data_IF_365535925932
#
_entry.id   IF_365535925932
#
_cell.length_a   1.000
_cell.length_b   1.000
_cell.length_c   1.000
_cell.angle_alpha   90.00
_cell.angle_beta   90.00
_cell.angle_gamma   90.00
#
_symmetry.space_group_name_H-M   'P 1'
#
loop_
_entity.id
_entity.type
_entity.pdbx_description
1 polymer ?
#
# COMPACT_ATOMS: atom_id res chain seq x y z
N UNK A 1 -0.50 3.44 23.93
CA UNK A 1 -0.15 2.52 23.26
C UNK A 1 0.84 3.27 23.01
N UNK A 2 1.68 2.03 22.17
CA UNK A 2 3.09 1.69 21.96
C UNK A 2 3.08 2.70 20.37
N UNK A 3 4.00 3.17 19.90
CA UNK A 3 4.11 3.80 18.75
C UNK A 3 4.28 2.59 17.60
N UNK A 4 3.39 2.66 16.86
CA UNK A 4 3.87 1.39 15.60
C UNK A 4 4.77 1.79 14.79
N UNK A 5 5.65 0.29 14.09
CA UNK A 5 6.65 0.56 13.42
C UNK A 5 6.34 1.01 11.86
N UNK A 6 7.48 0.94 11.25
CA UNK A 6 6.93 1.41 9.46
C UNK A 6 6.51 0.35 9.11
N UNK A 7 7.19 -0.78 9.22
CA UNK A 7 6.40 -2.25 8.73
C UNK A 7 5.21 -2.22 9.03
N UNK A 8 4.53 -2.14 10.41
CA UNK A 8 3.11 -1.94 10.48
C UNK A 8 2.63 -0.77 9.93
N UNK A 9 2.56 0.35 9.62
CA UNK A 9 2.46 1.25 9.32
C UNK A 9 2.22 1.08 7.44
N UNK A 10 3.24 0.57 7.19
CA UNK A 10 3.38 -0.18 5.61
C UNK A 10 2.01 -1.31 5.44
N UNK A 11 2.00 -2.19 6.21
CA UNK A 11 1.01 -2.84 6.34
C UNK A 11 -0.52 -2.66 6.62
N UNK A 12 -0.43 -1.55 7.12
CA UNK A 12 -2.01 -0.90 7.56
C UNK A 12 -2.27 -0.31 5.67
N UNK A 13 -1.49 0.57 5.01
CA UNK A 13 -1.78 1.03 4.16
C UNK A 13 -2.20 0.09 3.10
N UNK A 14 -1.20 -1.60 2.88
CA UNK A 14 -1.70 -2.14 1.74
C UNK A 14 -3.08 -2.93 2.37
N UNK A 15 -3.65 -3.12 3.60
CA UNK A 15 -5.10 -3.47 4.07
C UNK A 15 -5.85 -2.73 3.45
N UNK A 16 -5.80 -1.20 3.99
CA UNK A 16 -6.57 -0.23 3.26
C UNK A 16 -6.92 0.01 1.91
N UNK A 17 -5.60 -0.09 1.15
CA UNK A 17 -5.77 -0.23 -0.19
C UNK A 17 -6.31 -1.31 -0.72
N UNK A 18 -6.26 -2.68 -0.44
CA UNK A 18 -6.88 -3.69 -0.58
C UNK A 18 -8.64 -3.66 -0.53
N UNK A 19 -8.49 -2.65 0.61
CA UNK A 19 -10.01 -2.32 1.43
C UNK A 19 -10.76 -1.63 0.46
N UNK A 20 -10.22 -0.63 -0.32
CA UNK A 20 -10.60 0.34 -1.31
C UNK A 20 -10.68 -0.45 -3.08
N UNK A 21 -9.61 -1.43 -2.99
CA UNK A 21 -9.90 -1.69 -4.76
C UNK A 21 -11.14 -3.13 -3.85
N UNK A 22 -11.39 -3.49 -3.07
CA UNK A 22 -12.83 -4.02 -2.76
C UNK A 22 -14.17 -3.50 -3.04
N UNK A 23 -14.22 -2.16 -2.71
CA UNK A 23 -15.46 -0.82 -2.45
C UNK A 23 -15.42 -0.42 -3.86
N UNK A 24 -14.37 0.03 -4.61
CA UNK A 24 -14.49 0.61 -5.82
C UNK A 24 -14.35 -0.02 -7.18
N UNK A 25 -13.51 -1.02 -6.90
CA UNK A 25 -13.71 -2.02 -8.53
C UNK A 25 -15.26 -2.57 -8.85
N UNK A 26 -15.21 -1.88 -9.79
CA UNK A 26 -16.97 -1.81 -10.12
C UNK A 26 -17.15 -3.71 -10.09
N UNK A 27 -18.41 -4.09 -10.25
CA UNK A 27 -19.65 -4.84 -10.36
C UNK A 27 -19.48 -4.74 -11.74
N UNK A 28 -18.87 -5.56 -12.96
CA UNK A 28 -19.02 -5.61 -14.03
C UNK A 28 -19.61 -4.62 -14.73
N UNK A 29 -20.47 -4.27 -14.26
CA UNK A 29 -21.93 -3.26 -14.98
C UNK A 29 -21.76 -2.11 -14.60
N UNK A 30 -20.65 -1.61 -14.08
CA UNK A 30 -20.56 -0.01 -13.98
C UNK A 30 -19.73 0.15 -14.32
N UNK A 31 -19.06 0.52 -15.47
CA UNK A 31 -18.23 1.13 -16.78
C UNK A 31 -18.52 3.00 -16.52
N UNK A 32 -17.50 3.81 -16.30
CA UNK A 32 -17.60 5.02 -16.20
C UNK A 32 -16.21 6.07 -15.63
N UNK A 33 -15.79 5.76 -14.64
CA UNK A 33 -14.51 6.22 -13.85
C UNK A 33 -13.55 5.29 -14.00
N UNK A 34 -12.01 5.33 -14.63
CA UNK A 34 -11.24 4.21 -14.04
C UNK A 34 -11.18 4.15 -12.46
N UNK A 35 -11.99 3.35 -11.60
CA UNK A 35 -11.95 2.72 -10.42
C UNK A 35 -10.63 2.60 -9.54
N UNK A 36 -9.37 2.30 -10.63
CA UNK A 36 -8.03 2.41 -10.17
C UNK A 36 -7.69 3.91 -10.07
N UNK A 37 -8.20 4.87 -10.80
CA UNK A 37 -7.57 6.43 -10.41
C UNK A 37 -8.23 6.59 -8.85
N UNK A 38 -9.83 6.26 -8.27
CA UNK A 38 -10.58 6.38 -7.15
C UNK A 38 -9.83 5.71 -6.27
N UNK A 39 -9.16 4.90 -5.99
CA UNK A 39 -8.31 4.35 -5.02
C UNK A 39 -7.10 4.70 -5.05
N UNK A 40 -6.83 5.35 -5.98
CA UNK A 40 -5.46 5.98 -5.67
C UNK A 40 -5.43 7.42 -5.35
N UNK A 41 -6.46 7.71 -5.31
CA UNK A 41 -6.18 9.15 -4.88
C UNK A 41 -7.21 9.26 -3.72
N UNK A 42 -7.68 8.18 -3.46
CA UNK A 42 -8.14 7.38 -1.72
C UNK A 42 -6.69 7.84 -1.02
N UNK A 43 -5.94 6.88 -1.70
CA UNK A 43 -4.56 6.43 -0.78
C UNK A 43 -3.60 7.46 -0.72
N UNK A 44 -3.89 8.33 -1.66
CA UNK A 44 -3.23 9.47 -1.51
C UNK A 44 -3.73 10.50 -0.25
N UNK A 45 -4.81 10.57 -0.48
CA UNK A 45 -5.59 11.42 0.47
C UNK A 45 -5.47 10.73 1.97
N UNK A 46 -5.68 9.80 2.29
CA UNK A 46 -5.35 8.90 3.26
C UNK A 46 -3.38 9.46 3.90
N UNK A 47 -2.94 8.97 3.23
CA UNK A 47 -1.40 9.39 3.22
C UNK A 47 -1.40 11.39 3.28
N UNK A 48 -1.87 11.49 2.84
CA UNK A 48 -1.61 12.88 3.16
C UNK A 48 -1.87 13.77 4.26
N UNK A 49 -3.27 12.70 5.36
CA UNK A 49 -3.87 12.96 5.98
C UNK A 49 -3.46 13.10 7.24
N UNK A 50 -2.60 11.70 7.19
CA UNK A 50 -2.35 11.42 8.52
C UNK A 50 -0.54 11.40 8.74
N UNK A 51 -0.11 12.12 9.58
CA UNK A 51 1.31 12.89 9.57
C UNK A 51 2.49 11.59 9.82
N UNK A 52 1.84 10.41 10.82
CA UNK A 52 2.76 9.38 11.10
C UNK A 52 2.97 8.45 8.87
N UNK A 53 1.68 8.01 8.35
CA UNK A 53 2.41 8.04 6.73
C UNK A 53 3.21 8.73 6.31
N UNK A 54 2.61 10.01 6.46
CA UNK A 54 4.08 11.19 5.91
C UNK A 54 5.04 10.59 6.27
N UNK A 55 5.57 10.44 7.41
CA UNK A 55 6.92 9.46 8.13
C UNK A 55 7.42 8.55 7.63
N UNK A 56 6.34 8.06 7.35
CA UNK A 56 6.90 6.59 6.63
C UNK A 56 7.21 6.88 4.73
N UNK A 57 6.07 7.47 4.24
CA UNK A 57 6.90 7.89 2.75
C UNK A 57 8.08 8.73 3.25
N UNK A 58 8.14 9.39 3.82
CA UNK A 58 9.50 10.13 4.18
C UNK A 58 10.53 9.36 4.44
N UNK A 59 10.45 8.12 4.98
CA UNK A 59 11.60 7.60 5.55
C UNK A 59 12.14 6.72 4.67
N UNK A 60 10.78 6.12 3.81
CA UNK A 60 11.14 5.16 2.70
C UNK A 60 12.05 5.85 1.29
N UNK A 61 11.38 7.26 0.97
CA UNK A 61 11.83 8.06 0.39
C UNK A 61 13.78 8.33 0.66
N UNK A 62 14.19 8.40 2.18
CA UNK A 62 15.47 8.71 2.44
C UNK A 62 15.80 7.44 2.23
N UNK A 63 15.63 6.61 2.60
CA UNK A 63 16.14 5.46 2.33
C UNK A 63 16.76 5.24 1.08
N UNK A 64 15.20 5.21 0.11
CA UNK A 64 15.89 4.97 -1.65
C UNK A 64 16.94 6.20 -1.54
N UNK A 65 17.09 6.99 -1.53
CA UNK A 65 18.01 8.32 -1.80
C UNK A 65 19.35 7.85 -1.14
N UNK A 66 19.13 7.67 -0.25
CA UNK A 66 20.99 7.57 0.43
C UNK A 66 21.52 6.43 0.68
N UNK A 67 20.66 5.11 0.65
CA UNK A 67 20.89 4.38 0.79
C UNK A 67 21.43 3.75 2.21
N UNK A 68 20.83 4.04 3.36
CA UNK A 68 20.74 4.36 4.34
C UNK A 68 19.19 3.66 4.78
N UNK A 69 19.80 2.22 5.45
CA UNK A 69 18.09 2.17 6.13
C UNK A 69 17.65 2.56 7.24
N UNK A 70 16.63 3.09 7.24
CA UNK A 70 15.46 3.48 8.58
C UNK A 70 15.60 2.71 10.05
N UNK A 71 15.82 3.24 11.03
CA UNK A 71 15.68 1.65 12.04
C UNK A 71 13.83 1.75 12.23
N UNK A 72 13.54 -0.12 12.00
CA UNK A 72 12.16 -0.29 12.40
C UNK A 72 11.73 0.36 13.68
N UNK A 73 12.08 1.10 14.46
CA UNK A 73 11.59 1.92 15.80
C UNK A 73 12.14 3.35 15.87
N UNK A 74 12.40 3.98 14.01
CA UNK A 74 12.59 5.13 14.35
C UNK A 74 10.96 6.14 14.25
N UNK A 75 10.26 5.93 14.60
CA UNK A 75 8.97 6.81 14.84
C UNK A 75 8.57 6.99 16.03
N UNK A 76 9.70 6.05 16.93
CA UNK A 76 9.50 6.18 18.66
C UNK A 76 11.12 7.09 18.90
N UNK A 77 11.83 7.95 17.83
CA UNK A 77 13.00 8.33 18.26
C UNK A 77 12.16 10.15 18.16
N UNK A 78 12.16 10.91 19.14
CA UNK A 78 11.99 12.53 18.32
C UNK A 78 12.79 12.89 17.73
N UNK A 79 14.10 12.50 17.69
CA UNK A 79 15.27 13.30 16.61
C UNK A 79 15.27 12.61 15.03
N UNK A 80 15.11 11.75 15.26
CA UNK A 80 14.06 10.59 13.34
C UNK A 80 13.10 11.41 13.17
N UNK A 81 11.46 11.51 13.87
CA UNK A 81 10.45 11.71 13.45
C UNK A 81 10.71 13.33 12.95
N UNK A 82 11.64 14.41 13.71
CA UNK A 82 11.83 15.78 13.43
C UNK A 82 12.19 15.81 11.71
N UNK A 83 13.53 14.73 11.74
CA UNK A 83 13.88 15.05 10.47
C UNK A 83 12.81 14.34 9.20
N UNK A 84 12.05 13.66 9.58
CA UNK A 84 10.79 12.83 8.70
C UNK A 84 9.62 13.88 8.54
N UNK A 85 9.47 14.52 9.85
CA UNK A 85 8.72 15.71 9.43
C UNK A 85 9.18 16.98 8.47
N UNK A 86 10.32 17.39 8.85
CA UNK A 86 10.79 18.43 7.78
C UNK A 86 11.06 18.04 6.11
N UNK A 87 11.41 16.25 5.71
CA UNK A 87 11.75 16.05 4.66
C UNK A 87 10.16 16.45 3.82
N UNK A 88 8.88 15.68 5.05
CA UNK A 88 7.29 15.89 4.25
C UNK A 88 6.48 17.06 4.56
N UNK A 89 7.65 18.05 5.16
CA UNK A 89 7.22 19.52 4.87
C UNK A 89 7.17 20.05 3.75
N UNK A 90 8.03 19.62 3.03
CA UNK A 90 8.60 20.14 1.46
C UNK A 90 7.11 20.38 0.47
N UNK A 91 7.53 21.57 -0.10
CA UNK A 91 6.78 21.84 -1.20
C UNK A 91 6.57 20.80 -2.48
N UNK A 92 7.15 20.14 -2.56
CA UNK A 92 7.09 18.57 -3.58
C UNK A 92 6.38 17.51 -3.15
N UNK A 93 6.53 17.31 -1.56
CA UNK A 93 6.46 16.02 -1.40
C UNK A 93 4.74 15.26 -1.50
N UNK A 94 3.53 16.17 -2.10
CA UNK A 94 2.71 15.69 -2.09
C UNK A 94 2.78 14.88 -3.70
N UNK A 95 4.05 15.38 -4.87
CA UNK A 95 3.92 14.81 -5.86
C UNK A 95 4.90 13.19 -5.54
N UNK A 96 5.18 13.25 -3.92
CA UNK A 96 5.90 11.57 -3.48
C UNK A 96 5.16 10.97 -3.19
N UNK A 97 3.95 11.85 -2.35
CA UNK A 97 2.31 10.63 -1.95
C UNK A 97 1.57 10.43 -3.04
N UNK A 98 1.59 10.82 -3.74
CA UNK A 98 0.90 10.07 -5.50
C UNK A 98 1.58 9.05 -5.89
N UNK A 99 2.97 9.39 -6.45
CA UNK A 99 3.99 8.27 -6.38
C UNK A 99 3.78 6.54 -5.86
N UNK A 100 3.86 7.11 -4.41
CA UNK A 100 3.62 6.00 -3.12
C UNK A 100 2.31 5.60 -3.25
N UNK A 101 0.86 5.99 -3.15
CA UNK A 101 0.15 5.79 -3.42
C UNK A 101 -0.22 5.16 -4.67
N UNK A 102 0.61 5.52 -6.04
CA UNK A 102 0.36 4.44 -6.99
C UNK A 102 1.54 3.42 -6.79
N UNK A 103 2.32 3.02 -6.47
CA UNK A 103 3.36 2.02 -5.75
C UNK A 103 2.73 0.80 -4.88
N UNK A 104 1.80 1.61 -4.07
CA UNK A 104 1.25 0.53 -3.01
C UNK A 104 -0.07 0.07 -3.72
N UNK A 105 -0.81 0.68 -4.84
CA UNK A 105 -1.83 0.21 -5.91
C UNK A 105 -1.27 -1.37 -6.57
N UNK A 106 -0.46 -0.63 -7.24
CA UNK A 106 0.49 -1.84 -8.21
C UNK A 106 0.44 -2.65 -7.46
N UNK A 107 1.57 -3.21 -5.78
CA UNK A 107 1.94 -3.76 -5.15
C UNK A 107 0.51 -4.71 -4.62
N UNK A 108 -0.64 -4.00 -4.31
CA UNK A 108 -1.83 -4.57 -3.40
C UNK A 108 -2.13 -5.21 -4.59
N UNK A 109 -2.62 -4.87 -6.11
CA UNK A 109 -3.24 -5.21 -7.18
C UNK A 109 -2.41 -7.12 -7.71
N UNK A 110 -1.14 -6.46 -8.08
CA UNK A 110 -0.15 -7.71 -8.07
C UNK A 110 -0.40 -9.10 -7.23
N UNK A 111 -0.31 -8.87 -5.88
CA UNK A 111 -0.59 -9.63 -5.10
C UNK A 111 -2.24 -10.12 -4.75
N UNK A 112 -3.54 -9.87 -5.23
CA UNK A 112 -4.36 -10.42 -5.42
C UNK A 112 -4.36 -10.89 -6.34
N UNK A 113 -3.96 -10.33 -7.65
CA UNK A 113 -4.16 -11.46 -8.97
C UNK A 113 -3.26 -12.50 -8.87
N UNK A 114 -1.86 -12.71 -8.05
CA UNK A 114 -1.28 -14.43 -8.03
C UNK A 114 -2.20 -15.11 -6.82
N UNK A 115 -2.66 -14.06 -5.95
CA UNK A 115 -3.41 -14.97 -4.80
C UNK A 115 -5.16 -15.62 -5.89
N UNK A 116 -5.53 -15.00 -6.49
CA UNK A 116 -6.57 -15.30 -7.27
C UNK A 116 -6.22 -16.25 -8.27
N UNK A 117 -5.16 -16.62 -8.66
CA UNK A 117 -4.17 -17.47 -9.89
C UNK A 117 -3.67 -18.70 -9.10
N UNK A 118 -3.23 -18.72 -7.79
CA UNK A 118 -3.27 -19.49 -6.96
C UNK A 118 -4.38 -20.55 -6.49
N UNK A 119 -5.27 -20.06 -5.95
CA UNK A 119 -6.80 -20.38 -5.83
C UNK A 119 -7.50 -21.06 -7.35
N UNK A 120 -7.10 -20.61 -8.44
CA UNK A 120 -7.59 -21.00 -9.20
C UNK A 120 -7.25 -22.77 -9.30
N UNK A 121 -5.49 -22.59 -9.81
CA UNK A 121 -5.37 -23.51 -9.54
C UNK A 121 -5.62 -24.90 -8.88
N UNK A 122 -5.68 -24.55 -7.13
CA UNK A 122 -6.07 -25.35 -6.56
C UNK A 122 -7.32 -25.85 -6.56
N UNK A 123 -8.47 -24.95 -7.28
CA UNK A 123 -9.84 -25.23 -7.81
C UNK A 123 -9.58 -26.30 -8.86
N UNK A 124 -8.92 -25.90 -9.69
CA UNK A 124 -8.51 -26.95 -10.81
C UNK A 124 -7.90 -28.44 -10.51
N UNK A 125 -7.04 -28.50 -9.92
CA UNK A 125 -6.01 -29.54 -9.29
C UNK A 125 -7.13 -30.96 -8.40
N UNK A 126 -8.20 -29.56 -7.76
CA UNK A 126 -9.26 -30.50 -6.87
C UNK A 126 -10.27 -31.26 -8.12
N UNK A 127 -10.64 -30.41 -9.00
CA UNK A 127 -11.51 -30.97 -9.92
C UNK A 127 -10.89 -32.40 -10.84
N UNK A 128 -9.60 -32.17 -11.28
CA UNK A 128 -9.13 -32.98 -11.82
C UNK A 128 -8.90 -34.48 -11.21
N UNK A 129 -8.79 -34.35 -10.22
CA UNK A 129 -8.40 -35.32 -9.17
C UNK A 129 -9.58 -36.14 -9.06
N UNK A 130 -10.96 -35.36 -8.75
CA UNK A 130 -12.25 -35.71 -8.73
C UNK A 130 -12.55 -36.78 -9.77
N UNK A 131 -12.08 -35.91 -10.99
CA UNK A 131 -12.52 -36.62 -12.35
C UNK A 131 -11.97 -37.96 -12.41
N UNK A 132 -10.35 -37.80 -12.20
CA UNK A 132 -9.61 -39.09 -11.93
C UNK A 132 -9.92 -40.68 -11.44
N UNK A 133 -10.64 -40.38 -9.91
CA UNK A 133 -11.42 -41.16 -9.29
C UNK A 133 -12.62 -41.36 -9.85
N UNK A 134 -13.52 -41.01 -10.86
CA UNK A 134 -14.47 -42.01 -11.32
C UNK A 134 -13.54 -42.77 -12.17
#
# INVERSE_FOLDING_TARGET
MEPQTINEYMTDLCDLTEHFIHQEMPDRSKEGDPWEQVVKDRLAAEIAGSQDYRRVVAALLFERTTGLDVPEDALQSSKITAILDYLAARDRFEEIINEMANAIFKSTMQSLLDQGNAAMEEILTHIENQTTQE
#
